data_IF_037341878952
#
_entry.id   IF_037341878952
#
_cell.length_a   1.000
_cell.length_b   1.000
_cell.length_c   1.000
_cell.angle_alpha   90.00
_cell.angle_beta   90.00
_cell.angle_gamma   90.00
#
_symmetry.space_group_name_H-M   'P 1'
#
loop_
_entity.id
_entity.type
_entity.pdbx_description
1 polymer ?
#
# COMPACT_ATOMS: atom_id res chain seq x y z
N UNK A 1 -5.92 9.51 0.35
CA UNK A 1 -4.76 9.97 0.72
C UNK A 1 -5.30 11.56 1.39
N UNK A 2 -6.37 12.54 0.12
CA UNK A 2 -6.58 13.47 0.32
C UNK A 2 -7.21 13.78 1.58
N UNK A 3 -8.33 12.48 1.74
CA UNK A 3 -9.14 12.75 3.02
C UNK A 3 -8.23 13.00 4.38
N UNK A 4 -7.30 12.00 4.20
CA UNK A 4 -6.18 11.75 5.82
C UNK A 4 -5.52 13.05 5.98
N UNK A 5 -4.93 13.77 4.86
CA UNK A 5 -4.79 14.83 4.68
C UNK A 5 -5.86 16.06 4.93
N UNK A 6 -6.61 16.27 4.81
CA UNK A 6 -7.63 17.53 4.86
C UNK A 6 -7.75 17.14 6.74
N UNK A 7 -7.96 15.55 7.13
CA UNK A 7 -8.65 15.93 8.55
C UNK A 7 -6.80 16.66 9.16
N UNK A 8 -6.25 15.88 8.98
CA UNK A 8 -4.28 16.65 9.84
C UNK A 8 -4.43 17.95 9.72
N UNK A 9 -5.25 18.85 8.62
CA UNK A 9 -4.99 20.11 8.24
C UNK A 9 -5.72 21.09 9.35
N UNK A 10 -7.27 20.03 8.77
CA UNK A 10 -8.30 20.83 10.19
C UNK A 10 -7.95 20.65 11.53
N UNK A 11 -7.16 19.66 11.94
CA UNK A 11 -6.62 19.83 13.64
C UNK A 11 -5.56 20.64 13.36
N UNK A 12 -3.95 21.27 12.46
CA UNK A 12 -3.48 22.29 12.72
C UNK A 12 -4.42 23.00 12.54
N UNK A 13 -5.28 23.53 12.04
CA UNK A 13 -6.42 24.71 12.16
C UNK A 13 -6.98 25.42 13.48
N UNK A 14 -6.57 24.15 14.19
CA UNK A 14 -7.92 24.38 15.66
C UNK A 14 -8.77 23.15 15.40
N UNK A 15 -9.64 23.24 14.12
CA UNK A 15 -10.95 22.33 13.84
C UNK A 15 -10.65 20.59 14.88
N UNK A 16 -10.53 20.59 16.16
CA UNK A 16 -10.94 19.28 16.80
C UNK A 16 -11.68 18.58 17.25
N UNK A 17 -12.07 17.62 16.90
CA UNK A 17 -12.90 17.16 17.15
C UNK A 17 -12.83 15.87 18.63
N UNK A 18 -14.09 15.48 19.26
CA UNK A 18 -14.12 15.52 20.65
C UNK A 18 -13.78 13.59 20.21
N UNK A 19 -14.60 13.19 19.24
CA UNK A 19 -14.09 12.00 19.04
C UNK A 19 -13.64 11.70 17.13
N UNK A 20 -12.55 10.83 16.87
CA UNK A 20 -11.90 10.35 15.54
C UNK A 20 -12.27 8.68 15.94
N UNK A 21 -13.51 8.07 14.71
CA UNK A 21 -13.39 7.05 14.86
C UNK A 21 -12.59 7.02 13.05
N UNK A 22 -10.92 6.11 13.55
CA UNK A 22 -10.45 5.77 12.26
C UNK A 22 -10.63 4.69 11.67
N UNK A 23 -11.19 3.90 11.12
CA UNK A 23 -11.03 2.79 10.44
C UNK A 23 -10.55 2.27 9.25
N UNK A 24 -10.51 0.14 8.98
CA UNK A 24 -10.57 0.28 7.60
C UNK A 24 -9.55 -0.39 7.06
N UNK A 25 -8.69 -1.05 5.87
CA UNK A 25 -8.07 -1.72 5.25
C UNK A 25 -6.61 -1.11 5.44
N UNK A 26 -6.64 0.22 5.65
CA UNK A 26 -5.13 0.57 5.17
C UNK A 26 -4.66 1.53 5.92
N UNK A 27 -3.77 0.40 7.06
CA UNK A 27 -3.49 1.09 8.66
C UNK A 27 -2.71 1.74 8.65
N UNK A 28 -1.68 2.56 7.60
CA UNK A 28 -0.93 3.83 7.41
C UNK A 28 -1.56 5.11 7.96
N UNK A 29 -2.56 4.72 6.93
CA UNK A 29 -3.03 6.32 7.36
C UNK A 29 -4.01 6.45 8.30
N UNK A 30 -4.68 5.51 9.35
CA UNK A 30 -5.44 4.75 10.90
C UNK A 30 -4.10 5.34 11.53
N UNK A 31 -3.13 4.90 11.58
CA UNK A 31 -1.47 5.58 12.64
C UNK A 31 -0.53 6.79 12.00
N UNK A 32 -1.02 7.43 10.98
CA UNK A 32 -0.35 8.61 10.74
C UNK A 32 -1.80 9.43 11.48
N UNK A 33 -3.16 9.76 10.98
CA UNK A 33 -3.69 10.56 11.89
C UNK A 33 -3.67 10.35 13.45
N UNK A 34 -3.56 9.02 13.77
CA UNK A 34 -3.23 9.39 15.50
C UNK A 34 -2.16 9.54 16.14
N UNK A 35 -0.84 9.59 15.34
CA UNK A 35 0.30 9.60 15.70
C UNK A 35 0.24 11.34 15.81
N UNK A 36 -0.11 11.89 14.26
CA UNK A 36 -0.36 13.22 14.58
C UNK A 36 -0.86 13.98 15.76
N UNK A 37 -1.96 13.46 16.24
CA UNK A 37 -2.65 13.86 17.28
C UNK A 37 -1.96 13.35 18.85
N UNK A 38 -1.46 12.32 18.62
CA UNK A 38 -0.57 12.08 19.89
C UNK A 38 0.66 12.93 19.79
N UNK A 39 1.30 13.27 18.73
CA UNK A 39 2.48 14.01 18.73
C UNK A 39 1.86 15.74 19.09
N UNK A 40 0.81 16.47 18.53
CA UNK A 40 0.70 17.71 18.38
C UNK A 40 -0.36 18.59 19.52
N UNK A 41 -1.26 17.92 19.36
CA UNK A 41 -2.23 18.16 20.32
C UNK A 41 -1.91 18.53 21.78
N UNK A 42 -0.69 17.92 22.52
CA UNK A 42 -0.40 18.67 23.76
C UNK A 42 0.95 18.88 23.67
N UNK A 43 1.71 19.57 24.65
CA UNK A 43 3.15 19.79 24.79
C UNK A 43 3.25 18.64 25.71
N UNK A 44 4.44 18.24 26.01
CA UNK A 44 5.44 17.15 26.06
C UNK A 44 5.21 17.56 27.60
N UNK A 45 4.84 18.47 28.41
CA UNK A 45 4.94 18.48 29.93
C UNK A 45 3.51 18.27 29.98
N UNK A 46 2.26 18.38 28.91
CA UNK A 46 1.57 18.06 29.29
C UNK A 46 0.72 16.66 29.31
N UNK A 47 1.35 16.21 28.41
CA UNK A 47 1.32 14.60 27.63
C UNK A 47 1.60 13.83 29.19
N UNK A 48 2.17 14.05 29.95
CA UNK A 48 2.58 12.87 31.19
C UNK A 48 1.56 12.80 31.89
N UNK A 49 0.37 13.53 32.43
CA UNK A 49 -1.13 13.85 32.59
C UNK A 49 -1.82 13.85 31.88
N UNK A 50 -2.05 14.00 30.30
CA UNK A 50 -3.26 14.26 29.96
C UNK A 50 -3.46 13.16 28.76
N UNK A 51 -2.21 12.88 28.23
CA UNK A 51 -2.11 11.84 27.33
C UNK A 51 -2.25 10.24 27.41
N UNK A 52 -3.10 9.62 27.30
CA UNK A 52 -3.72 8.47 27.17
C UNK A 52 -3.46 7.20 26.20
N UNK A 53 -2.46 5.96 26.14
CA UNK A 53 -2.37 5.14 25.14
C UNK A 53 -2.84 3.74 25.56
N UNK A 54 -4.05 3.58 25.32
CA UNK A 54 -4.34 1.77 25.57
C UNK A 54 -5.04 1.05 24.15
N UNK A 55 -4.60 -0.14 24.71
CA UNK A 55 -4.93 -1.09 23.78
C UNK A 55 -5.78 -1.89 23.45
N UNK A 56 -7.04 -2.54 22.45
CA UNK A 56 -8.08 -2.93 22.52
C UNK A 56 -8.04 -4.15 23.53
N UNK A 57 -6.97 -4.76 23.01
CA UNK A 57 -6.71 -6.17 24.01
C UNK A 57 -6.52 -6.06 25.55
N UNK A 58 -6.39 -5.04 26.25
CA UNK A 58 -5.99 -4.82 27.47
C UNK A 58 -6.92 -4.01 27.93
N UNK A 59 -7.94 -3.35 27.44
CA UNK A 59 -9.02 -2.38 27.88
C UNK A 59 -10.35 -3.08 27.86
N UNK A 60 -11.37 -2.42 28.15
CA UNK A 60 -12.64 -2.33 27.65
C UNK A 60 -13.34 -0.72 27.42
N UNK A 61 -14.72 -1.17 27.02
CA UNK A 61 -15.31 0.14 26.59
C UNK A 61 -16.10 1.12 28.22
N UNK A 62 -16.21 0.04 28.88
CA UNK A 62 -16.32 1.59 30.21
C UNK A 62 -15.23 1.78 30.70
N UNK A 63 -13.85 1.21 30.86
CA UNK A 63 -12.93 2.13 31.20
C UNK A 63 -12.67 2.57 30.37
N UNK A 64 -12.46 2.73 28.92
CA UNK A 64 -12.19 4.15 28.12
C UNK A 64 -12.94 5.16 28.47
N UNK A 65 -14.67 4.82 28.16
CA UNK A 65 -15.42 5.54 28.60
C UNK A 65 -15.09 6.36 30.09
N UNK A 66 -14.96 5.78 31.00
CA UNK A 66 -14.40 6.06 32.43
C UNK A 66 -13.28 7.07 32.50
N UNK A 67 -12.44 6.69 31.67
CA UNK A 67 -11.19 7.99 31.44
C UNK A 67 -11.35 8.99 30.94
N UNK A 68 -12.34 9.05 29.39
CA UNK A 68 -12.62 9.67 28.50
C UNK A 68 -13.60 11.02 29.60
N UNK A 69 -14.64 10.72 30.22
CA UNK A 69 -15.70 11.30 31.38
C UNK A 69 -14.07 12.64 31.92
N UNK A 70 -13.19 11.81 32.54
CA UNK A 70 -12.52 13.09 33.28
C UNK A 70 -12.30 14.28 32.80
N UNK A 71 -11.80 15.10 33.64
CA UNK A 71 -11.14 16.58 33.27
C UNK A 71 -9.68 16.26 32.68
N UNK A 72 -9.29 17.07 32.31
CA UNK A 72 -7.87 17.64 32.10
C UNK A 72 -6.98 18.16 33.34
N UNK A 73 -5.54 17.67 33.59
CA UNK A 73 -4.73 18.18 34.56
C UNK A 73 -4.25 19.36 34.07
N UNK A 74 -4.18 20.78 34.75
CA UNK A 74 -3.85 21.85 34.31
C UNK A 74 -4.32 21.83 32.59
N UNK A 75 -4.15 21.31 31.66
CA UNK A 75 -4.60 21.87 30.17
C UNK A 75 -5.93 21.85 30.03
N UNK A 76 -5.86 22.20 28.57
CA UNK A 76 -7.41 22.72 28.03
C UNK A 76 -7.85 21.47 27.65
N UNK A 77 -6.88 20.12 27.40
CA UNK A 77 -7.61 19.21 26.91
C UNK A 77 -7.09 17.48 27.66
N UNK A 78 -7.74 16.60 26.95
CA UNK A 78 -6.63 15.39 27.18
C UNK A 78 -6.88 14.47 25.87
N UNK A 79 -6.17 13.58 25.69
CA UNK A 79 -5.86 12.75 24.61
C UNK A 79 -6.04 11.34 25.00
N UNK A 80 -6.71 10.65 24.44
CA UNK A 80 -6.96 8.95 24.36
C UNK A 80 -7.20 8.92 23.62
N UNK A 81 -6.31 7.67 22.93
CA UNK A 81 -5.83 7.05 22.18
C UNK A 81 -6.07 5.13 22.19
N UNK A 82 -7.20 5.12 21.18
CA UNK A 82 -7.20 3.30 21.26
C UNK A 82 -6.10 2.66 20.43
N UNK A 83 -5.32 1.70 20.47
CA UNK A 83 -5.04 1.06 19.57
C UNK A 83 -5.23 0.24 19.41
N UNK A 84 -5.06 -0.59 18.14
CA UNK A 84 -5.81 -1.91 17.85
C UNK A 84 -7.43 -2.01 18.78
N UNK A 85 -8.54 -0.90 18.41
CA UNK A 85 -9.82 -1.20 19.16
C UNK A 85 -10.54 -2.14 18.18
N UNK A 86 -10.15 -2.33 17.10
CA UNK A 86 -10.96 -4.10 16.38
C UNK A 86 -10.57 -5.17 17.56
N UNK A 87 -10.07 -5.40 18.32
CA UNK A 87 -10.16 -6.15 19.71
C UNK A 87 -11.51 -5.92 20.43
N UNK A 88 -12.06 -4.87 20.64
CA UNK A 88 -13.28 -4.59 20.98
C UNK A 88 -14.54 -4.56 20.41
N UNK A 89 -14.24 -5.57 19.16
CA UNK A 89 -15.47 -5.37 17.98
C UNK A 89 -16.84 -6.00 18.61
N UNK A 90 -16.60 -6.72 19.66
CA UNK A 90 -17.90 -7.39 20.09
C UNK A 90 -18.74 -6.63 21.49
N UNK A 91 -17.88 -5.83 21.50
CA UNK A 91 -19.08 -4.46 22.59
C UNK A 91 -18.89 -3.16 22.64
N UNK A 92 -18.00 -2.96 21.17
CA UNK A 92 -17.81 -1.72 20.51
C UNK A 92 -18.89 -0.60 20.46
N UNK A 93 -20.50 -1.36 20.44
CA UNK A 93 -21.22 -0.47 20.58
C UNK A 93 -21.86 0.39 21.81
N UNK A 94 -21.17 -0.52 23.06
CA UNK A 94 -21.11 0.22 24.12
C UNK A 94 -20.74 1.88 23.78
N UNK A 95 -20.44 2.19 22.88
CA UNK A 95 -19.64 3.35 23.08
C UNK A 95 -20.34 4.43 22.51
N UNK A 96 -21.99 4.23 21.87
CA UNK A 96 -22.79 5.45 21.60
C UNK A 96 -23.22 6.21 22.10
N UNK A 97 -23.41 5.48 23.70
CA UNK A 97 -23.86 6.03 24.57
C UNK A 97 -22.83 7.41 25.14
N UNK A 98 -21.64 7.14 25.37
CA UNK A 98 -20.86 7.87 25.51
C UNK A 98 -20.65 9.05 24.04
N UNK A 99 -20.24 8.61 23.15
CA UNK A 99 -21.00 9.18 21.65
C UNK A 99 -22.05 10.21 22.00
N UNK A 100 -23.13 9.90 22.15
CA UNK A 100 -24.51 11.27 22.05
C UNK A 100 -23.75 12.62 22.80
N UNK A 101 -23.28 12.66 23.76
CA UNK A 101 -22.69 13.58 24.78
C UNK A 101 -21.41 12.86 25.04
N UNK A 102 -20.27 13.06 24.33
CA UNK A 102 -18.36 13.63 24.74
C UNK A 102 -18.38 14.52 25.42
N UNK A 103 -17.15 14.51 25.97
CA UNK A 103 -17.11 15.66 27.17
C UNK A 103 -15.96 16.07 26.32
N UNK A 104 -16.12 17.49 26.04
CA UNK A 104 -15.63 18.95 24.94
C UNK A 104 -14.22 18.72 25.11
N UNK A 105 -13.84 18.40 26.90
CA UNK A 105 -11.99 18.37 27.08
C UNK A 105 -11.28 17.40 26.52
N UNK A 106 -11.99 16.24 25.62
CA UNK A 106 -11.02 15.11 25.69
C UNK A 106 -11.42 14.92 24.06
N UNK A 107 -10.51 14.75 23.78
CA UNK A 107 -10.01 13.92 22.27
C UNK A 107 -9.91 12.47 22.80
N UNK A 108 -10.96 11.54 22.13
CA UNK A 108 -10.59 10.27 22.10
C UNK A 108 -10.87 9.53 20.86
N UNK A 109 -9.53 8.59 20.51
CA UNK A 109 -9.21 8.48 19.03
C UNK A 109 -9.40 7.16 18.93
N UNK A 110 -9.82 6.21 18.12
CA UNK A 110 -9.94 4.96 17.66
C UNK A 110 -9.60 4.32 16.57
N UNK A 111 -8.67 3.28 17.13
CA UNK A 111 -7.92 3.06 16.19
C UNK A 111 -8.35 1.95 15.64
N UNK A 112 -9.27 1.57 15.08
CA UNK A 112 -9.88 0.52 14.63
C UNK A 112 -9.68 -0.37 13.06
N UNK A 113 -8.43 -0.99 12.78
CA UNK A 113 -7.99 -1.52 11.98
C UNK A 113 -8.92 -2.54 11.53
N UNK A 114 -8.19 -3.09 9.67
CA UNK A 114 -8.53 -4.26 9.70
C UNK A 114 -10.66 -4.28 9.13
N UNK A 115 -11.25 -3.66 9.78
CA UNK A 115 -12.30 -3.73 10.28
C UNK A 115 -13.10 -2.40 9.96
N UNK A 116 -14.46 -2.36 10.09
CA UNK A 116 -15.96 -1.16 9.64
C UNK A 116 -16.83 -1.73 10.74
N UNK A 117 -16.96 -0.71 11.36
CA UNK A 117 -18.44 -0.21 11.61
C UNK A 117 -19.82 0.02 10.86
N UNK A 118 -20.62 -1.33 11.05
CA UNK A 118 -22.08 -1.06 9.79
C UNK A 118 -22.73 0.32 9.78
N UNK A 119 -22.55 1.28 9.00
CA UNK A 119 -22.99 2.83 8.98
C UNK A 119 -24.54 2.65 9.65
N UNK A 120 -25.27 1.41 9.00
CA UNK A 120 -26.69 1.20 9.96
C UNK A 120 -26.77 1.43 11.54
N UNK A 121 -26.19 1.10 12.19
CA UNK A 121 -25.82 1.11 13.50
C UNK A 121 -25.81 2.39 14.34
N UNK A 122 -26.38 2.33 15.45
CA UNK A 122 -26.17 3.65 16.33
C UNK A 122 -24.97 4.29 16.50
N UNK A 123 -23.72 3.71 16.92
CA UNK A 123 -22.68 4.12 16.93
C UNK A 123 -21.89 4.90 15.55
N UNK A 124 -22.03 4.48 14.68
CA UNK A 124 -21.83 5.10 13.08
C UNK A 124 -22.42 6.80 13.09
N UNK A 125 -23.98 6.06 13.68
CA UNK A 125 -24.63 7.73 13.27
C UNK A 125 -24.61 8.45 14.13
N UNK A 126 -24.05 7.98 15.55
CA UNK A 126 -24.23 8.79 16.44
C UNK A 126 -22.36 9.60 16.54
N UNK A 127 -21.74 8.95 16.07
CA UNK A 127 -19.93 9.32 16.23
C UNK A 127 -20.06 10.80 14.53
N UNK A 128 -20.67 10.24 13.54
CA UNK A 128 -20.85 11.18 12.55
C UNK A 128 -21.12 12.79 12.58
N UNK A 129 -22.26 12.48 13.68
CA UNK A 129 -22.54 13.95 14.31
C UNK A 129 -21.68 14.58 15.32
N UNK A 130 -21.03 13.98 15.93
CA UNK A 130 -20.09 14.73 17.24
C UNK A 130 -19.45 14.51 16.94
N UNK A 131 -18.13 13.61 16.01
CA UNK A 131 -17.61 13.42 15.66
C UNK A 131 -16.52 13.36 14.31
N UNK A 132 -15.79 12.96 14.19
CA UNK A 132 -15.44 12.75 12.79
C UNK A 132 -15.15 10.65 12.78
N UNK A 133 -15.69 10.54 11.30
CA UNK A 133 -15.15 9.10 11.12
C UNK A 133 -14.64 8.93 9.79
N UNK A 134 -13.24 8.68 9.68
CA UNK A 134 -12.45 8.15 8.47
C UNK A 134 -12.25 6.57 8.06
N UNK A 135 -12.14 6.44 6.92
CA UNK A 135 -13.04 4.72 6.56
C UNK A 135 -11.32 5.15 5.11
N UNK A 136 -10.32 4.28 5.85
CA UNK A 136 -9.06 3.92 4.93
C UNK A 136 -9.60 2.95 4.14
N UNK A 137 -9.04 3.07 2.45
CA UNK A 137 -8.90 1.98 1.84
C UNK A 137 -7.55 1.16 1.10
N UNK A 138 -7.70 -0.03 1.12
CA UNK A 138 -6.33 -0.39 0.53
C UNK A 138 -6.20 0.15 -0.69
N UNK A 139 -4.63 0.98 -0.78
CA UNK A 139 -4.38 1.13 -1.93
C UNK A 139 -4.38 -0.33 -2.99
N UNK A 140 -4.94 -0.58 -4.37
CA UNK A 140 -4.40 -1.25 -5.80
C UNK A 140 -3.37 -1.05 -5.69
N UNK A 141 -2.47 -2.13 -6.25
CA UNK A 141 -1.14 -2.25 -7.06
C UNK A 141 -0.80 -1.09 -7.92
N UNK A 142 -1.86 -0.62 -8.94
CA UNK A 142 -1.10 0.29 -9.68
C UNK A 142 -1.71 1.72 -8.99
N UNK A 143 -2.53 1.90 -8.31
CA UNK A 143 -2.33 3.01 -7.35
C UNK A 143 -1.10 3.70 -6.80
N UNK A 144 -0.21 2.29 -5.95
CA UNK A 144 0.58 2.75 -4.83
C UNK A 144 1.92 3.58 -5.65
N UNK A 145 2.29 3.19 -7.08
CA UNK A 145 3.38 4.40 -7.74
C UNK A 145 3.06 5.66 -7.94
N UNK A 146 1.43 6.02 -8.19
CA UNK A 146 0.82 7.42 -8.35
C UNK A 146 1.22 7.63 -6.78
N UNK A 147 0.34 7.26 -5.75
CA UNK A 147 1.04 7.66 -4.46
C UNK A 147 2.09 7.63 -4.09
N UNK A 148 3.03 7.03 -4.47
CA UNK A 148 4.70 7.70 -4.32
C UNK A 148 5.14 8.34 -4.55
N UNK A 149 4.35 8.89 -5.94
CA UNK A 149 5.13 9.82 -6.82
C UNK A 149 4.27 11.47 -6.03
N UNK A 150 3.29 11.15 -5.55
CA UNK A 150 2.41 12.65 -4.89
C UNK A 150 3.13 12.75 -3.48
N UNK A 151 3.30 11.58 -2.78
CA UNK A 151 3.87 11.56 -1.14
C UNK A 151 5.00 12.67 -1.33
N UNK A 152 5.87 11.95 -2.20
CA UNK A 152 7.34 12.15 -2.49
C UNK A 152 6.99 14.01 -2.81
N UNK A 153 5.76 14.14 -4.09
CA UNK A 153 5.90 15.83 -4.53
C UNK A 153 5.53 16.53 -3.11
N UNK A 154 5.00 15.80 -2.10
CA UNK A 154 4.27 16.81 -1.26
C UNK A 154 5.52 17.07 -0.12
N UNK A 155 6.66 15.99 -0.72
CA UNK A 155 7.41 16.46 0.64
C UNK A 155 8.91 17.68 0.08
N UNK A 156 8.30 17.86 -1.14
CA UNK A 156 9.56 18.73 -1.82
C UNK A 156 10.55 17.84 -2.89
N UNK A 157 10.39 16.28 -2.82
CA UNK A 157 11.34 15.36 -3.71
C UNK A 157 10.47 15.44 -5.16
N UNK A 158 11.05 14.98 -5.72
CA UNK A 158 10.75 14.15 -7.29
C UNK A 158 11.40 12.54 -7.47
N UNK A 159 10.41 12.39 -7.65
CA UNK A 159 11.06 10.50 -8.03
C UNK A 159 10.36 10.22 -9.23
N UNK A 160 11.21 9.35 -10.22
CA UNK A 160 10.84 9.52 -11.32
C UNK A 160 9.88 7.86 -11.40
N UNK A 161 9.00 7.72 -12.09
CA UNK A 161 7.82 6.39 -12.36
C UNK A 161 8.57 5.51 -12.58
N UNK A 162 9.68 5.38 -12.83
CA UNK A 162 10.33 3.67 -13.28
C UNK A 162 11.10 3.67 -12.07
N UNK A 163 11.73 4.63 -11.00
CA UNK A 163 12.07 4.16 -9.52
C UNK A 163 10.92 3.87 -8.70
N UNK A 164 9.51 4.95 -8.85
CA UNK A 164 8.39 4.32 -8.02
C UNK A 164 7.61 3.17 -8.41
N UNK A 165 7.78 2.64 -9.18
CA UNK A 165 7.87 1.10 -10.07
C UNK A 165 8.61 0.03 -9.17
N UNK A 166 9.82 0.45 -9.05
CA UNK A 166 10.85 -0.71 -8.59
C UNK A 166 10.37 -0.84 -6.99
N UNK A 167 9.84 0.28 -6.43
CA UNK A 167 10.08 0.31 -4.92
C UNK A 167 8.40 -0.56 -4.86
N UNK A 168 7.23 -0.29 -6.01
CA UNK A 168 6.07 -1.09 -5.72
C UNK A 168 6.64 -2.72 -6.02
N UNK A 169 6.97 -3.11 -7.11
CA UNK A 169 7.67 -4.73 -7.01
C UNK A 169 8.58 -5.19 -5.90
N UNK A 170 9.15 -4.32 -5.42
CA UNK A 170 9.87 -4.88 -4.52
C UNK A 170 9.59 -4.98 -2.99
N UNK A 171 8.83 -3.93 -2.73
CA UNK A 171 8.08 -4.08 -1.36
C UNK A 171 6.37 -4.11 -1.61
N UNK A 172 5.99 -4.11 -2.57
CA UNK A 172 4.25 -4.26 -2.73
C UNK A 172 3.74 -3.20 -2.47
N UNK A 173 2.27 -3.24 -1.82
CA UNK A 173 1.55 -2.68 -1.80
C UNK A 173 1.37 -2.10 -0.22
N UNK A 174 2.52 -2.39 0.88
CA UNK A 174 2.59 -1.89 2.16
C UNK A 174 2.90 -0.56 2.06
N UNK A 175 2.13 0.51 2.16
CA UNK A 175 2.79 1.85 2.22
C UNK A 175 3.44 2.46 3.90
N UNK A 176 3.37 1.65 4.74
CA UNK A 176 4.55 1.53 5.86
C UNK A 176 5.67 1.57 5.63
N UNK A 177 5.77 0.23 4.72
CA UNK A 177 7.32 -0.21 4.16
C UNK A 177 7.64 1.09 3.32
N UNK A 178 6.67 1.32 2.27
CA UNK A 178 7.38 2.10 1.17
C UNK A 178 7.24 3.61 1.97
N UNK A 179 6.63 3.94 2.79
CA UNK A 179 7.17 5.50 3.41
C UNK A 179 8.29 5.27 4.28
N UNK A 180 9.17 4.11 4.84
CA UNK A 180 10.09 3.85 5.57
C UNK A 180 11.54 4.15 4.45
N UNK A 181 10.87 3.73 3.31
CA UNK A 181 12.27 3.50 2.43
C UNK A 181 12.34 5.02 1.96
N UNK A 182 11.17 5.81 1.91
CA UNK A 182 11.01 7.12 1.13
C UNK A 182 11.62 8.01 2.23
N UNK A 183 11.80 7.59 3.56
CA UNK A 183 11.93 8.35 4.38
C UNK A 183 13.87 8.19 4.66
N UNK A 184 14.26 7.36 4.21
CA UNK A 184 15.57 7.28 3.94
C UNK A 184 15.94 7.58 2.90
N UNK A 185 15.25 7.68 1.43
CA UNK A 185 15.83 8.38 0.25
C UNK A 185 15.75 9.80 1.38
N UNK A 186 15.32 10.42 1.71
CA UNK A 186 15.04 11.99 1.67
C UNK A 186 16.38 12.40 2.37
N UNK A 187 17.13 11.58 3.56
CA UNK A 187 17.67 11.86 4.40
C UNK A 187 19.45 11.44 3.68
N UNK A 188 19.34 11.07 2.60
CA UNK A 188 20.50 10.88 1.50
C UNK A 188 20.29 11.68 0.60
N UNK A 189 19.06 12.61 -0.09
CA UNK A 189 19.08 13.01 -1.20
C UNK A 189 18.42 14.21 -1.19
N UNK A 190 19.31 15.18 -1.85
CA UNK A 190 18.55 16.82 -2.13
C UNK A 190 17.48 17.12 -2.36
N UNK A 191 16.46 17.89 -1.79
CA UNK A 191 15.51 18.11 -2.36
C UNK A 191 15.09 18.31 -4.25
N UNK A 192 16.56 19.04 -4.89
CA UNK A 192 16.15 19.40 -6.08
C UNK A 192 16.35 17.72 -7.31
N UNK A 193 17.17 16.78 -6.59
CA UNK A 193 17.47 15.41 -6.46
C UNK A 193 16.54 14.90 -7.34
N UNK A 194 16.35 14.58 -8.68
CA UNK A 194 15.31 13.76 -9.27
C UNK A 194 15.68 11.99 -8.65
N UNK A 195 15.37 11.71 -7.94
CA UNK A 195 14.92 10.22 -7.91
C UNK A 195 14.79 9.33 -8.72
N UNK A 196 16.21 8.27 -9.28
CA UNK A 196 16.22 7.75 -10.38
C UNK A 196 16.38 6.38 -9.99
N UNK A 197 16.12 5.39 -10.92
CA UNK A 197 16.44 3.80 -10.97
C UNK A 197 18.18 3.39 -10.16
N UNK A 198 19.11 4.43 -10.52
CA UNK A 198 20.34 4.62 -9.77
C UNK A 198 20.48 4.69 -8.49
N UNK A 199 19.61 5.84 -8.09
CA UNK A 199 19.86 6.32 -6.34
C UNK A 199 18.78 5.02 -5.96
N UNK A 200 17.84 4.21 -6.58
CA UNK A 200 16.81 3.36 -5.95
C UNK A 200 18.48 1.60 -5.48
N UNK A 201 19.03 1.34 -6.46
CA UNK A 201 19.49 0.79 -6.69
C UNK A 201 21.01 0.66 -5.62
N UNK A 202 21.59 1.72 -5.29
CA UNK A 202 22.64 2.31 -4.44
C UNK A 202 22.44 2.31 -3.28
N UNK A 203 21.22 2.77 -2.91
CA UNK A 203 20.45 3.16 -1.26
C UNK A 203 19.94 1.98 -1.03
N UNK A 204 18.66 1.48 -1.55
CA UNK A 204 17.87 0.22 -1.26
C UNK A 204 18.19 -1.31 -1.54
N UNK A 205 19.13 -1.49 -2.28
CA UNK A 205 19.47 -2.82 -2.97
C UNK A 205 18.50 -3.51 -3.94
N UNK A 206 17.60 -2.38 -4.78
CA UNK A 206 16.97 -3.06 -5.66
C UNK A 206 17.72 -2.94 -7.23
N UNK A 207 18.26 -4.34 -7.79
CA UNK A 207 19.02 -3.72 -9.22
C UNK A 207 17.74 -2.96 -9.87
N UNK A 208 18.38 -2.11 -10.67
CA UNK A 208 18.05 -1.21 -12.27
C UNK A 208 17.45 -2.55 -13.05
N UNK A 209 18.57 -3.04 -13.23
CA UNK A 209 18.92 -3.56 -14.66
C UNK A 209 18.11 -5.01 -14.64
N UNK A 210 18.25 -5.83 -12.96
CA UNK A 210 17.96 -7.52 -13.08
C UNK A 210 16.40 -7.44 -12.15
N UNK A 211 15.69 -7.00 -12.49
CA UNK A 211 13.85 -6.93 -11.68
C UNK A 211 12.77 -7.31 -12.59
N UNK A 212 12.05 -7.85 -12.27
CA UNK A 212 10.85 -8.28 -12.80
C UNK A 212 10.00 -7.05 -13.70
N UNK A 213 10.22 -6.03 -13.60
CA UNK A 213 9.68 -5.33 -14.34
C UNK A 213 10.69 -4.95 -15.72
N UNK A 214 11.79 -4.71 -15.83
CA UNK A 214 12.78 -5.06 -17.11
C UNK A 214 12.57 -6.83 -17.38
N UNK A 215 12.25 -7.92 -16.39
CA UNK A 215 11.89 -8.97 -17.09
C UNK A 215 10.47 -8.66 -18.24
N UNK A 216 9.90 -8.40 -17.98
CA UNK A 216 8.55 -8.36 -18.16
C UNK A 216 8.65 -6.94 -19.60
N UNK A 217 9.72 -6.45 -19.40
CA UNK A 217 10.02 -5.32 -20.75
C UNK A 217 10.64 -5.75 -21.64
N UNK A 218 11.89 -6.18 -21.69
CA UNK A 218 12.88 -7.23 -22.35
C UNK A 218 11.65 -8.33 -22.84
N UNK A 219 10.74 -9.21 -22.36
CA UNK A 219 10.07 -9.99 -22.51
C UNK A 219 9.09 -9.56 -24.10
N UNK A 220 8.03 -8.37 -23.76
CA UNK A 220 7.44 -7.50 -24.36
C UNK A 220 7.97 -7.30 -25.51
N UNK A 221 8.91 -6.58 -25.61
CA UNK A 221 9.78 -6.29 -26.78
C UNK A 221 10.17 -7.36 -27.60
N UNK A 222 10.38 -9.16 -27.29
CA UNK A 222 11.12 -10.02 -27.54
C UNK A 222 12.79 -9.57 -27.52
N UNK A 223 13.31 -9.22 -26.53
CA UNK A 223 14.47 -8.77 -26.36
C UNK A 223 15.03 -10.02 -26.22
N UNK A 224 15.12 -11.45 -26.70
CA UNK A 224 15.47 -11.90 -25.75
C UNK A 224 17.12 -12.54 -25.36
N UNK A 225 17.80 -12.12 -25.07
CA UNK A 225 19.04 -11.64 -24.84
C UNK A 225 19.17 -11.34 -23.50
N UNK A 226 18.24 -9.98 -23.15
CA UNK A 226 18.30 -9.14 -22.22
C UNK A 226 16.94 -10.01 -21.22
N UNK A 227 16.16 -10.53 -21.58
CA UNK A 227 15.63 -11.32 -20.81
C UNK A 227 16.15 -12.56 -20.46
N UNK A 228 16.77 -13.27 -20.99
CA UNK A 228 17.67 -14.53 -20.70
C UNK A 228 18.99 -14.08 -19.68
N UNK A 229 19.14 -12.78 -19.74
CA UNK A 229 20.30 -12.29 -18.99
C UNK A 229 19.62 -12.52 -17.24
N UNK A 230 18.52 -11.57 -17.50
CA UNK A 230 17.86 -11.52 -16.33
C UNK A 230 17.38 -12.62 -15.68
N UNK A 231 16.80 -13.48 -16.27
CA UNK A 231 16.46 -14.52 -15.88
C UNK A 231 17.74 -15.69 -15.10
N UNK A 232 18.91 -15.44 -15.80
CA UNK A 232 20.12 -15.77 -15.31
C UNK A 232 20.40 -15.60 -14.10
N UNK A 233 20.48 -14.11 -13.96
CA UNK A 233 20.57 -13.17 -12.48
C UNK A 233 19.47 -13.94 -11.34
N UNK A 234 18.08 -14.35 -11.60
CA UNK A 234 17.31 -14.83 -10.39
C UNK A 234 17.59 -15.98 -10.20
N UNK A 235 17.90 -16.81 -11.30
CA UNK A 235 18.50 -18.24 -11.27
C UNK A 235 19.83 -18.25 -9.86
N UNK A 236 21.01 -17.50 -9.80
CA UNK A 236 22.07 -17.21 -9.05
C UNK A 236 21.33 -16.53 -7.97
N UNK A 237 20.56 -15.76 -8.14
CA UNK A 237 19.92 -15.24 -6.81
C UNK A 237 18.26 -15.52 -6.51
N UNK A 238 17.71 -16.90 -6.18
CA UNK A 238 16.99 -17.23 -6.04
C UNK A 238 15.93 -16.53 -4.36
N UNK A 239 16.67 -16.43 -3.37
CA UNK A 239 16.44 -15.28 -2.33
C UNK A 239 15.46 -14.51 -2.53
N UNK A 240 16.15 -13.92 -3.29
CA UNK A 240 15.77 -11.89 -3.70
C UNK A 240 15.16 -11.82 -4.58
N UNK A 241 14.75 -13.04 -5.72
CA UNK A 241 14.10 -13.56 -6.77
C UNK A 241 13.10 -14.90 -6.42
N UNK A 242 12.40 -14.66 -6.18
CA UNK A 242 11.51 -16.37 -5.78
C UNK A 242 10.55 -16.50 -6.97
N UNK A 243 10.81 -17.68 -7.48
CA UNK A 243 9.94 -18.17 -9.15
C UNK A 243 8.71 -17.92 -8.80
N UNK A 244 8.33 -17.81 -7.35
CA UNK A 244 6.68 -17.98 -7.51
C UNK A 244 6.29 -16.16 -7.47
N UNK A 245 7.15 -15.26 -7.38
CA UNK A 245 6.86 -13.80 -7.65
C UNK A 245 6.72 -14.04 -8.97
N UNK A 246 8.08 -14.17 -9.80
CA UNK A 246 8.26 -14.00 -10.70
C UNK A 246 6.97 -14.68 -11.78
N UNK A 247 6.61 -15.91 -11.52
CA UNK A 247 5.31 -16.28 -12.12
C UNK A 247 4.00 -15.09 -12.32
N UNK A 248 4.13 -15.01 -10.54
CA UNK A 248 2.68 -14.61 -10.23
C UNK A 248 2.68 -12.90 -10.90
N UNK A 249 4.01 -12.20 -11.10
CA UNK A 249 4.10 -11.23 -12.04
C UNK A 249 4.05 -10.99 -13.62
N UNK A 250 4.12 -12.37 -14.10
CA UNK A 250 3.99 -12.65 -15.39
C UNK A 250 2.89 -13.00 -15.91
N UNK A 251 2.38 -13.98 -15.14
CA UNK A 251 0.98 -14.20 -15.27
C UNK A 251 -0.32 -12.91 -15.29
N UNK A 252 0.12 -12.21 -14.29
CA UNK A 252 -0.34 -10.75 -14.03
C UNK A 252 -0.45 -9.67 -15.41
N UNK A 253 0.89 -9.85 -16.02
CA UNK A 253 1.25 -8.92 -17.03
C UNK A 253 0.77 -9.88 -18.33
N UNK A 254 0.87 -10.75 -18.74
CA UNK A 254 -0.13 -11.79 -19.71
C UNK A 254 -1.44 -11.73 -19.75
N UNK A 255 -2.00 -11.75 -18.66
CA UNK A 255 -3.69 -11.52 -18.21
C UNK A 255 -4.04 -10.32 -19.05
N UNK A 256 -3.30 -8.94 -18.84
CA UNK A 256 -3.26 -7.73 -18.87
C UNK A 256 -3.12 -7.73 -20.59
N UNK A 257 -2.17 -8.54 -21.38
CA UNK A 257 -2.08 -8.43 -22.24
C UNK A 257 -3.18 -8.65 -23.29
N UNK A 258 -3.69 -9.78 -22.58
CA UNK A 258 -5.16 -10.70 -23.06
C UNK A 258 -6.24 -9.83 -22.85
N UNK A 259 -6.28 -9.11 -21.89
CA UNK A 259 -7.53 -8.19 -21.80
C UNK A 259 -7.24 -7.10 -22.78
N UNK A 260 -6.02 -6.53 -23.29
CA UNK A 260 -5.96 -5.41 -23.96
C UNK A 260 -6.36 -5.88 -25.46
N UNK A 261 -6.42 -7.37 -25.76
CA UNK A 261 -6.56 -7.79 -27.36
C UNK A 261 -8.37 -7.50 -27.12
N UNK A 262 -8.92 -7.48 -26.33
CA UNK A 262 -10.32 -7.96 -25.85
C UNK A 262 -11.40 -6.26 -25.67
N UNK A 263 -10.65 -5.18 -25.96
CA UNK A 263 -11.11 -3.42 -25.52
C UNK A 263 -10.82 -3.65 -27.18
N UNK A 264 -12.60 -3.05 -27.06
CA UNK A 264 -13.13 -1.69 -28.30
C UNK A 264 -12.04 -0.78 -27.84
N UNK A 265 -11.70 0.61 -27.51
CA UNK A 265 -11.48 1.26 -27.49
C UNK A 265 -9.80 1.04 -26.56
N UNK A 266 -8.79 1.56 -27.46
CA UNK A 266 -7.65 1.55 -27.75
C UNK A 266 -6.55 2.86 -27.52
N UNK A 267 -7.56 3.92 -26.92
CA UNK A 267 -6.62 5.24 -26.58
C UNK A 267 -5.81 4.68 -25.43
N UNK A 268 -4.73 5.25 -25.19
CA UNK A 268 -4.14 5.48 -24.02
C UNK A 268 -4.78 5.67 -22.63
N UNK A 269 -5.95 6.22 -22.68
CA UNK A 269 -6.94 6.48 -21.47
C UNK A 269 -7.63 5.40 -21.33
N UNK A 270 -8.20 4.96 -22.24
CA UNK A 270 -9.44 4.16 -21.82
C UNK A 270 -8.35 2.22 -21.51
N UNK A 271 -7.09 1.96 -21.90
CA UNK A 271 -6.15 0.99 -21.87
C UNK A 271 -5.85 1.21 -20.70
N UNK A 272 -4.77 2.57 -19.86
CA UNK A 272 -4.62 2.72 -18.59
C UNK A 272 -5.90 2.43 -17.55
N UNK A 273 -6.87 2.64 -17.40
CA UNK A 273 -8.56 2.88 -16.92
C UNK A 273 -8.60 1.03 -16.71
N UNK A 274 -8.73 0.18 -18.60
CA UNK A 274 -9.16 -1.13 -18.27
C UNK A 274 -8.51 -2.22 -17.52
N UNK A 275 -6.99 -1.98 -17.91
CA UNK A 275 -6.13 -2.77 -17.35
C UNK A 275 -5.76 -2.27 -15.90
N UNK A 276 -6.23 -1.30 -15.51
CA UNK A 276 -5.61 -0.66 -14.59
C UNK A 276 -3.95 -0.35 -14.33
N UNK A 277 -3.24 0.20 -15.19
CA UNK A 277 -1.89 0.58 -14.98
C UNK A 277 -1.96 1.76 -14.84
N UNK A 278 -0.74 2.39 -14.96
CA UNK A 278 0.18 3.65 -14.83
C UNK A 278 0.28 4.19 -16.71
N UNK A 279 -0.64 4.88 -16.89
CA UNK A 279 -0.46 5.72 -18.53
C UNK A 279 0.55 5.95 -18.76
N UNK A 280 1.52 5.98 -17.78
CA UNK A 280 3.25 5.97 -18.27
C UNK A 280 3.65 4.55 -19.35
N UNK A 281 3.41 3.05 -18.74
CA UNK A 281 3.50 2.01 -19.57
C UNK A 281 2.71 2.01 -20.47
N UNK A 282 1.34 2.71 -20.63
CA UNK A 282 0.62 1.70 -21.53
C UNK A 282 1.22 1.58 -23.03
N UNK A 283 2.68 2.43 -23.39
CA UNK A 283 3.15 2.02 -24.09
C UNK A 283 3.88 0.66 -24.63
N UNK A 284 4.27 0.13 -23.47
CA UNK A 284 5.03 -1.18 -23.07
C UNK A 284 4.16 -2.16 -23.61
N UNK A 285 2.71 -2.06 -23.25
CA UNK A 285 2.18 -2.78 -23.19
C UNK A 285 0.99 -3.12 -24.84
N UNK A 286 1.42 -2.19 -25.11
CA UNK A 286 0.80 -2.08 -26.84
C UNK A 286 2.27 -2.74 -27.49
N UNK A 287 2.90 -2.33 -27.44
CA UNK A 287 4.30 -3.18 -27.84
C UNK A 287 4.50 -4.62 -27.79
N UNK A 288 3.84 -5.00 -26.45
CA UNK A 288 4.29 -6.54 -26.16
C UNK A 288 2.77 -6.61 -26.27
N UNK A 289 1.66 -6.26 -26.96
CA UNK A 289 0.52 -6.95 -27.13
C UNK A 289 0.70 -7.51 -28.94
N UNK A 290 1.75 -6.41 -29.69
CA UNK A 290 1.90 -6.99 -31.20
C UNK A 290 2.47 -7.85 -31.26
N UNK A 291 3.54 -8.05 -30.48
CA UNK A 291 4.73 -9.08 -30.63
C UNK A 291 3.89 -10.33 -29.93
N UNK A 292 3.03 -10.14 -28.82
CA UNK A 292 1.69 -11.93 -28.32
C UNK A 292 0.60 -11.44 -28.66
N UNK A 293 0.40 -12.54 -30.19
CA UNK A 293 -1.20 -12.41 -30.30
C UNK A 293 -2.04 -13.31 -29.71
N UNK A 294 -3.36 -13.08 -29.21
CA UNK A 294 -4.13 -13.43 -28.29
C UNK A 294 -3.79 -14.98 -28.18
N UNK A 295 -4.00 -15.81 -29.52
CA UNK A 295 -3.82 -17.68 -29.36
C UNK A 295 -1.72 -17.72 -28.28
N UNK A 296 -1.02 -16.70 -28.75
CA UNK A 296 0.43 -16.98 -28.22
C UNK A 296 0.53 -16.25 -26.83
N UNK A 297 -0.90 -15.67 -26.33
CA UNK A 297 -0.97 -14.89 -25.08
C UNK A 297 -1.54 -16.09 -23.79
N UNK A 298 -2.21 -16.97 -24.54
CA UNK A 298 -3.18 -18.01 -24.29
C UNK A 298 -2.54 -19.04 -23.80
N UNK A 299 -1.46 -19.31 -25.05
CA UNK A 299 -0.26 -20.66 -24.76
C UNK A 299 0.60 -20.21 -23.70
N UNK A 300 1.17 -19.03 -23.30
CA UNK A 300 1.80 -18.53 -22.21
C UNK A 300 1.19 -18.82 -21.09
N UNK A 301 0.11 -18.08 -20.78
CA UNK A 301 -1.22 -18.19 -19.47
C UNK A 301 -0.74 -20.12 -19.17
N UNK A 302 -0.59 -20.71 -19.89
CA UNK A 302 -0.69 -21.99 -20.01
C UNK A 302 0.31 -22.43 -19.31
N UNK A 303 1.58 -22.08 -20.25
CA UNK A 303 3.18 -21.97 -19.83
C UNK A 303 3.29 -21.53 -18.49
N UNK A 304 2.81 -21.01 -18.02
CA UNK A 304 2.63 -19.92 -16.45
C UNK A 304 2.32 -20.79 -15.22
N UNK A 305 1.00 -21.55 -15.86
CA UNK A 305 0.35 -22.69 -14.97
C UNK A 305 1.22 -23.85 -14.49
N UNK A 306 1.41 -24.43 -15.45
CA UNK A 306 2.16 -26.12 -15.38
C UNK A 306 3.75 -25.67 -14.93
N UNK A 307 4.18 -24.20 -15.14
CA UNK A 307 5.58 -24.04 -14.08
C UNK A 307 5.30 -23.61 -12.43
N UNK A 308 4.34 -23.13 -12.63
CA UNK A 308 3.61 -22.98 -11.06
C UNK A 308 3.15 -24.32 -10.16
N UNK A 309 2.82 -24.98 -11.17
CA UNK A 309 2.49 -26.81 -10.65
C UNK A 309 3.78 -27.15 -10.36
N UNK A 310 4.46 -27.32 -11.63
CA UNK A 310 6.32 -28.41 -11.38
C UNK A 310 7.11 -27.39 -10.25
N UNK A 311 6.81 -25.68 -9.98
CA UNK A 311 7.07 -25.40 -8.77
C UNK A 311 6.76 -25.79 -7.41
N UNK A 312 5.95 -26.52 -7.39
CA UNK A 312 5.11 -27.00 -6.18
C UNK A 312 5.38 -28.05 -5.75
N UNK A 313 6.23 -28.97 -6.76
CA UNK A 313 6.98 -30.40 -6.84
C UNK A 313 6.42 -31.60 -7.12
N UNK A 314 4.80 -30.94 -8.35
CA UNK A 314 4.19 -31.70 -9.09
C UNK A 314 4.78 -32.34 -10.67
N UNK A 315 5.45 -33.18 -11.15
CA UNK A 315 5.66 -33.69 -11.84
C UNK A 315 7.28 -32.99 -12.25
N UNK A 316 7.73 -32.68 -11.52
CA UNK A 316 9.07 -32.38 -11.37
C UNK A 316 10.37 -31.95 -9.79
N UNK A 317 10.10 -33.00 -9.08
CA UNK A 317 10.07 -32.90 -7.98
C UNK A 317 11.95 -32.59 -7.48
N UNK A 318 12.71 -32.70 -8.52
CA UNK A 318 14.75 -32.89 -8.52
C UNK A 318 15.04 -31.30 -9.64
N UNK A 319 13.67 -30.69 -9.70
CA UNK A 319 14.37 -29.18 -11.21
C UNK A 319 14.21 -28.12 -9.98
N UNK A 320 15.48 -27.67 -10.26
CA UNK A 320 15.76 -26.09 -9.36
C UNK A 320 14.76 -24.71 -9.95
N UNK A 321 14.63 -24.20 -8.96
CA UNK A 321 13.71 -23.07 -9.48
C UNK A 321 14.22 -22.19 -10.60
N UNK A 322 15.99 -22.19 -10.87
CA UNK A 322 16.97 -21.49 -12.23
C UNK A 322 15.86 -22.52 -12.90
N UNK A 323 15.98 -23.60 -12.97
CA UNK A 323 15.95 -24.17 -14.44
C UNK A 323 14.69 -24.06 -15.11
N UNK A 324 13.61 -24.14 -13.88
CA UNK A 324 11.94 -23.92 -14.55
C UNK A 324 11.87 -22.95 -14.89
N UNK A 325 12.42 -21.43 -14.43
CA UNK A 325 12.47 -20.15 -15.19
C UNK A 325 13.38 -20.11 -16.28
N UNK A 326 14.27 -20.89 -16.69
CA UNK A 326 15.17 -20.69 -18.02
C UNK A 326 13.81 -21.49 -18.86
N UNK A 327 13.29 -22.53 -18.32
CA UNK A 327 12.85 -23.66 -19.15
C UNK A 327 11.06 -22.53 -19.82
N UNK A 328 10.72 -21.79 -18.81
CA UNK A 328 9.43 -20.93 -18.81
C UNK A 328 9.73 -19.68 -20.00
N UNK A 329 11.19 -19.33 -19.73
CA UNK A 329 11.37 -18.45 -20.66
C UNK A 329 11.44 -18.70 -22.24
N UNK A 330 12.05 -19.78 -22.37
CA UNK A 330 12.14 -20.71 -24.05
C UNK A 330 10.63 -20.93 -24.33
N UNK A 331 9.94 -20.99 -23.41
CA UNK A 331 8.19 -21.46 -23.83
C UNK A 331 7.83 -20.17 -24.33
N UNK A 332 8.30 -18.77 -23.53
CA UNK A 332 7.70 -17.54 -23.93
C UNK A 332 7.85 -17.25 -25.19
N UNK A 333 9.16 -17.34 -25.31
CA UNK A 333 10.48 -16.59 -25.81
C UNK A 333 9.82 -17.26 -27.94
N UNK A 334 9.71 -18.58 -27.38
CA UNK A 334 9.58 -19.26 -29.24
C UNK A 334 7.85 -19.42 -29.20
#
# INVERSE_FOLDING_TARGET
MDEARKIVNEIKQGDIKPIYFLMGEETFYIDGISNYIADNLLSEEEKGFNQMTLYGRDTNIEEIVSNAKRYPMMAERQVIIVKEAQDLSRTIEKLADYAENPQPTTVLVMCYKYKKIDKRRKLHKTIAKTGLIFESKRLYENQVGDWIMKTMKSRGYSISPKASQMLVEFLGTDLGKIDNELQKLQLICKKETLISPEIIEENIGISKDFNNFELRKAIGERDTLKAHRIINYFAQNPKDNPLVVTISLLFSYFSQILQYHGLNDKSKGAVSRQLKISPYFVGDYITAARNFPMKKVSKVISDLHETDVKSKGVGAANVSQGDLLKELLVKIMN
#
